data_IF_368015833617
#
_entry.id   IF_368015833617
#
_cell.length_a   1.000
_cell.length_b   1.000
_cell.length_c   1.000
_cell.angle_alpha   90.00
_cell.angle_beta   90.00
_cell.angle_gamma   90.00
#
_symmetry.space_group_name_H-M   'P 1'
#
loop_
_entity.id
_entity.type
_entity.pdbx_description
1 polymer ?
#
# COMPACT_ATOMS: atom_id res chain seq x y z
N UNK A 1 2.21 -14.05 -22.00
CA UNK A 1 1.60 -13.26 -20.21
C UNK A 1 0.86 -13.00 -19.93
N UNK A 2 -0.44 -13.90 -19.50
CA UNK A 2 -1.69 -13.51 -19.50
C UNK A 2 -1.91 -13.07 -17.49
N UNK A 3 -1.36 -12.30 -17.54
CA UNK A 3 -1.37 -11.34 -15.84
C UNK A 3 -0.87 -10.06 -16.13
N UNK A 4 -1.44 -9.18 -15.99
CA UNK A 4 -1.51 -7.40 -15.81
C UNK A 4 -0.61 -7.62 -14.52
N UNK A 5 0.57 -6.89 -13.82
CA UNK A 5 1.71 -6.42 -12.93
C UNK A 5 0.77 -5.40 -12.36
N UNK A 6 0.90 -5.53 -10.92
CA UNK A 6 -0.19 -4.54 -9.80
C UNK A 6 1.19 -3.70 -9.00
N UNK A 7 0.57 -2.39 -9.11
CA UNK A 7 1.31 -1.94 -8.41
C UNK A 7 0.92 -1.01 -7.16
N UNK A 8 1.11 -1.16 -5.85
CA UNK A 8 0.32 -0.85 -4.45
C UNK A 8 0.92 0.05 -3.98
N UNK A 9 0.14 1.26 -3.65
CA UNK A 9 0.89 2.04 -2.87
C UNK A 9 0.24 1.81 -1.09
N UNK A 10 0.39 1.43 -0.26
CA UNK A 10 0.18 0.99 0.93
C UNK A 10 0.53 1.99 1.94
N UNK A 11 -0.26 3.10 1.63
CA UNK A 11 -0.70 4.05 2.35
C UNK A 11 -1.15 3.95 3.79
N UNK A 12 -0.75 5.11 4.94
CA UNK A 12 -1.49 4.91 6.74
C UNK A 12 -2.91 5.52 6.40
N UNK A 13 -3.28 6.10 5.07
CA UNK A 13 -4.14 7.22 5.35
C UNK A 13 -5.06 6.57 4.03
N UNK A 14 -4.88 6.38 2.82
CA UNK A 14 -5.21 5.34 1.69
C UNK A 14 -4.45 4.21 1.02
N UNK A 15 -5.15 3.47 0.34
CA UNK A 15 -4.72 2.66 -0.83
C UNK A 15 -4.64 3.18 -1.82
N UNK A 16 -3.60 3.21 -2.74
CA UNK A 16 -4.12 3.06 -4.11
C UNK A 16 -3.90 1.95 -4.78
N UNK A 17 -4.45 1.17 -5.73
CA UNK A 17 -4.06 0.16 -7.20
C UNK A 17 -3.75 0.43 -8.35
N UNK A 18 -2.91 0.34 -8.73
CA UNK A 18 -2.39 0.81 -10.19
C UNK A 18 -2.21 -0.78 -11.27
N UNK A 19 -2.70 -0.70 -12.15
CA UNK A 19 -2.29 -1.85 -12.74
C UNK A 19 -1.62 -1.75 -14.32
N UNK A 20 -0.78 -2.39 -14.89
CA UNK A 20 0.24 -1.92 -15.89
C UNK A 20 -1.28 -1.91 -17.40
N UNK A 21 -0.96 -1.37 -17.77
CA UNK A 21 -1.71 -0.73 -19.35
C UNK A 21 -3.55 -0.29 -18.52
N UNK A 22 -3.75 -0.31 -17.74
CA UNK A 22 -4.87 0.44 -16.75
C UNK A 22 -4.83 1.64 -16.20
N UNK A 23 -3.93 2.09 -15.45
CA UNK A 23 -3.47 3.11 -14.25
C UNK A 23 -3.93 2.60 -13.70
N UNK A 24 -4.40 3.74 -12.55
CA UNK A 24 -4.93 3.79 -11.55
C UNK A 24 -5.94 3.10 -11.48
N UNK A 25 -6.46 2.09 -10.60
CA UNK A 25 -7.83 1.55 -10.27
C UNK A 25 -8.43 1.36 -9.44
N UNK A 26 -7.91 2.21 -8.14
CA UNK A 26 -8.35 2.16 -6.76
C UNK A 26 -7.44 3.23 -6.33
N UNK A 27 -8.30 3.68 -5.29
CA UNK A 27 -7.90 4.81 -4.40
C UNK A 27 -9.17 4.98 -3.26
N UNK A 28 -8.61 4.02 -2.28
CA UNK A 28 -9.33 4.03 -1.40
C UNK A 28 -8.93 4.21 0.42
N UNK A 29 -9.68 4.71 1.24
CA UNK A 29 -9.41 4.64 2.56
C UNK A 29 -8.61 3.20 3.42
N UNK A 30 -7.73 3.76 4.25
CA UNK A 30 -6.89 2.28 4.45
C UNK A 30 -7.71 1.75 5.97
N UNK A 31 -9.03 2.07 5.86
CA UNK A 31 -9.78 1.54 7.08
C UNK A 31 -10.71 -0.12 6.41
N UNK A 32 -10.74 -0.69 8.09
CA UNK A 32 -11.67 -2.05 8.12
C UNK A 32 -12.79 -1.84 8.97
N UNK A 33 -14.16 -1.76 8.90
CA UNK A 33 -15.18 -1.48 9.90
C UNK A 33 -15.21 -3.55 10.52
N UNK A 34 -15.31 -3.43 11.99
CA UNK A 34 -15.24 -4.83 12.70
C UNK A 34 -16.69 -4.77 13.68
N UNK A 35 -17.29 -5.86 13.57
CA UNK A 35 -18.40 -6.29 14.37
C UNK A 35 -17.73 -6.64 15.85
N UNK A 36 -17.52 -6.18 16.97
CA UNK A 36 -16.52 -6.66 17.81
C UNK A 36 -17.48 -8.03 18.89
N UNK A 37 -18.22 -7.70 18.25
CA UNK A 37 -19.30 -8.97 19.02
C UNK A 37 -19.03 -10.62 18.56
N UNK A 38 -18.36 -10.32 17.25
CA UNK A 38 -18.74 -11.38 16.21
C UNK A 38 -17.22 -11.52 15.40
N UNK A 39 -16.28 -11.03 15.45
CA UNK A 39 -15.08 -10.25 14.67
C UNK A 39 -15.17 -10.48 13.33
N UNK A 40 -16.29 -10.00 13.09
CA UNK A 40 -16.55 -10.05 11.33
C UNK A 40 -16.36 -8.57 10.78
N UNK A 41 -15.50 -8.59 9.81
CA UNK A 41 -15.59 -7.36 8.77
C UNK A 41 -16.90 -7.14 8.09
N UNK A 42 -17.50 -5.85 8.62
CA UNK A 42 -18.48 -5.52 8.15
C UNK A 42 -18.71 -4.13 7.08
N UNK A 43 -17.04 -4.09 6.84
CA UNK A 43 -16.78 -2.99 5.72
C UNK A 43 -15.39 -2.66 5.43
N UNK A 44 -15.32 -1.95 4.31
CA UNK A 44 -14.12 -1.66 4.09
C UNK A 44 -13.70 -0.41 3.07
N UNK A 45 -12.67 0.22 3.24
CA UNK A 45 -12.28 1.15 2.67
C UNK A 45 -13.90 2.67 2.83
N UNK A 46 -13.91 3.40 1.50
CA UNK A 46 -14.66 4.21 1.99
C UNK A 46 -16.13 4.12 3.24
N UNK A 47 -16.64 2.73 2.50
CA UNK A 47 -17.95 2.49 3.49
C UNK A 47 -17.53 2.57 4.77
N UNK A 48 -16.26 1.45 5.57
CA UNK A 48 -15.28 1.75 6.59
C UNK A 48 -15.36 3.03 7.41
N UNK A 49 -15.22 4.09 6.64
CA UNK A 49 -14.40 5.47 6.96
C UNK A 49 -15.38 6.06 7.10
N UNK A 50 -16.61 5.86 6.39
CA UNK A 50 -17.91 6.91 7.01
C UNK A 50 -18.85 6.22 8.15
N UNK A 51 -17.99 5.29 8.46
CA UNK A 51 -18.71 4.39 9.42
C UNK A 51 -18.00 5.38 11.23
N UNK A 52 -16.68 5.67 10.70
CA UNK A 52 -15.89 6.25 11.52
C UNK A 52 -16.74 7.16 12.37
N UNK A 53 -16.71 7.23 13.91
CA UNK A 53 -17.14 8.26 14.56
C UNK A 53 -18.98 8.17 14.76
N UNK A 54 -19.33 6.96 13.87
CA UNK A 54 -21.23 7.63 13.36
C UNK A 54 -21.68 5.59 13.65
N UNK A 55 -20.80 5.03 14.62
CA UNK A 55 -21.78 3.54 14.18
C UNK A 55 -21.99 3.18 16.07
N UNK A 56 -23.45 2.28 15.92
CA UNK A 56 -23.40 1.77 17.31
C UNK A 56 -22.35 0.96 17.83
N UNK A 57 -22.71 0.90 18.97
CA UNK A 57 -21.42 1.08 20.04
C UNK A 57 -20.68 -0.44 19.77
N UNK A 58 -21.04 -1.37 19.14
CA UNK A 58 -20.40 -2.58 18.96
C UNK A 58 -19.68 -2.86 17.23
N UNK A 59 -20.13 -2.08 16.39
CA UNK A 59 -18.97 -1.92 15.42
C UNK A 59 -17.56 -0.58 15.53
N UNK A 60 -16.50 -1.15 15.76
CA UNK A 60 -15.39 -0.36 15.44
C UNK A 60 -14.42 -0.23 14.25
N UNK A 61 -14.08 1.34 13.79
CA UNK A 61 -13.10 1.26 12.42
C UNK A 61 -11.99 1.30 13.49
N UNK A 62 -11.20 0.32 12.20
CA UNK A 62 -9.52 0.09 12.68
C UNK A 62 -9.11 0.74 11.33
N UNK A 63 -7.57 1.19 11.37
CA UNK A 63 -6.92 1.42 10.62
C UNK A 63 -5.41 0.63 10.21
N UNK A 64 -5.37 -0.52 9.76
CA UNK A 64 -4.80 -1.58 10.09
C UNK A 64 -2.89 -1.13 9.47
N UNK A 65 -2.62 0.21 9.46
CA UNK A 65 -1.34 0.64 8.53
C UNK A 65 -1.39 1.66 9.85
N UNK A 66 0.15 1.53 10.10
CA UNK A 66 0.67 2.88 11.13
C UNK A 66 1.96 3.25 10.93
N UNK A 67 2.39 4.45 10.87
CA UNK A 67 3.84 4.80 10.29
C UNK A 67 4.00 4.64 9.76
N UNK A 68 3.63 4.29 8.57
CA UNK A 68 3.57 3.65 6.99
C UNK A 68 4.24 2.25 6.70
N UNK A 69 3.75 1.73 8.08
CA UNK A 69 3.68 0.19 8.10
C UNK A 69 2.55 -0.95 8.88
N UNK A 70 2.84 -2.32 8.55
CA UNK A 70 1.48 -2.93 9.15
C UNK A 70 1.16 -2.78 10.82
N UNK A 71 1.08 -2.48 11.17
CA UNK A 71 0.54 -2.34 12.17
C UNK A 71 -0.95 -3.74 12.96
N UNK A 72 -1.60 -3.81 12.50
CA UNK A 72 -2.54 -5.31 12.42
C UNK A 72 -2.25 -6.29 11.11
N UNK A 73 -1.48 -7.03 10.95
CA UNK A 73 -1.62 -7.60 9.78
C UNK A 73 -2.73 -8.93 8.93
N UNK A 74 -3.64 -8.93 10.29
CA UNK A 74 -4.74 -9.56 9.63
C UNK A 74 -5.99 -8.86 9.29
N UNK A 75 -6.55 -7.64 9.45
CA UNK A 75 -7.13 -6.57 9.38
C UNK A 75 -5.99 -6.12 8.23
N UNK A 76 -5.18 -5.84 7.76
CA UNK A 76 -4.06 -5.64 6.74
C UNK A 76 -4.40 -6.47 5.27
N UNK A 77 -4.18 -8.06 5.53
CA UNK A 77 -4.51 -9.00 4.45
C UNK A 77 -6.17 -9.10 4.04
N UNK A 78 -7.17 -8.99 5.19
CA UNK A 78 -8.09 -8.47 4.63
C UNK A 78 -8.81 -7.94 3.75
N UNK A 79 -8.16 -6.10 4.02
CA UNK A 79 -8.64 -5.48 3.53
C UNK A 79 -7.60 -5.20 2.13
N UNK A 80 -6.83 -5.60 1.75
CA UNK A 80 -6.26 -5.96 0.86
C UNK A 80 -6.68 -6.95 -0.80
N UNK A 81 -7.09 -8.03 0.37
CA UNK A 81 -7.81 -9.22 -0.48
C UNK A 81 -9.22 -8.67 -0.48
N UNK A 82 -9.68 -7.73 -0.39
CA UNK A 82 -11.27 -7.64 -0.77
C UNK A 82 -10.97 -6.10 -1.85
N UNK A 83 -9.71 -5.37 -1.55
CA UNK A 83 -9.51 -4.42 -2.78
C UNK A 83 -9.16 -5.09 -3.72
N UNK A 84 -8.23 -5.98 -3.90
CA UNK A 84 -7.74 -6.75 -5.19
C UNK A 84 -9.32 -7.67 -5.88
N UNK A 85 -10.19 -7.91 -4.94
CA UNK A 85 -11.32 -8.72 -4.96
C UNK A 85 -12.27 -7.76 -5.96
N UNK A 86 -12.50 -6.70 -5.19
CA UNK A 86 -13.21 -5.36 -6.49
C UNK A 86 -12.69 -4.93 -7.29
N UNK A 87 -10.85 -5.33 -7.82
CA UNK A 87 -10.13 -4.32 -9.30
C UNK A 87 -10.42 -5.66 -9.87
N UNK A 88 -10.13 -6.98 -9.53
CA UNK A 88 -9.89 -7.64 -10.08
C UNK A 88 -11.27 -8.86 -10.46
N UNK A 89 -12.27 -8.88 -12.02
CA UNK A 89 -13.16 -9.62 -11.94
C UNK A 89 -13.08 -10.66 -13.15
N UNK A 90 -13.70 -11.09 -13.32
CA UNK A 90 -13.78 -12.53 -14.21
C UNK A 90 -12.75 -13.23 -14.30
N UNK A 91 -12.39 -14.17 -15.67
CA UNK A 91 -11.71 -14.77 -15.57
C UNK A 91 -10.22 -14.23 -15.17
N UNK A 92 -9.81 -12.88 -15.14
CA UNK A 92 -8.59 -12.47 -14.81
C UNK A 92 -8.54 -12.75 -13.31
N UNK A 93 -9.39 -13.16 -12.62
CA UNK A 93 -9.13 -13.74 -11.04
C UNK A 93 -8.68 -14.96 -11.21
N UNK A 94 -8.49 -15.88 -12.21
CA UNK A 94 -7.79 -17.27 -12.16
C UNK A 94 -6.30 -17.14 -11.88
N UNK A 95 -5.78 -15.94 -12.47
CA UNK A 95 -4.25 -15.71 -13.17
C UNK A 95 -3.53 -15.25 -12.09
N UNK A 96 -2.44 -15.36 -11.23
CA UNK A 96 -1.43 -14.74 -10.29
C UNK A 96 -0.74 -13.87 -11.07
N UNK A 97 -0.40 -12.67 -10.38
CA UNK A 97 0.28 -11.38 -10.78
C UNK A 97 1.45 -11.21 -10.01
N UNK A 98 2.64 -10.31 -10.34
CA UNK A 98 3.70 -10.31 -9.72
C UNK A 98 3.11 -8.69 -9.25
N UNK A 99 3.13 -8.14 -7.87
CA UNK A 99 3.18 -7.26 -7.44
C UNK A 99 4.08 -6.53 -6.93
N UNK A 100 4.01 -5.33 -6.79
CA UNK A 100 4.90 -4.26 -6.13
C UNK A 100 4.09 -3.25 -5.42
N UNK A 101 5.06 -3.38 -3.93
CA UNK A 101 4.33 -2.32 -2.70
C UNK A 101 5.46 -1.25 -2.39
N UNK A 102 4.46 -0.33 -2.56
CA UNK A 102 5.97 0.79 -1.41
C UNK A 102 5.85 0.54 -0.20
N UNK A 103 6.54 0.55 0.18
CA UNK A 103 7.07 0.92 1.83
C UNK A 103 8.02 1.84 2.10
N UNK A 104 8.30 2.92 3.34
CA UNK A 104 8.98 3.60 3.60
C UNK A 104 10.44 3.33 3.61
N UNK A 105 11.65 4.37 3.22
CA UNK A 105 12.78 4.64 2.84
C UNK A 105 13.57 4.13 4.52
N UNK A 106 13.12 4.20 5.62
CA UNK A 106 12.89 3.98 6.98
C UNK A 106 12.31 2.54 7.46
N UNK A 107 11.45 2.05 6.58
CA UNK A 107 11.26 0.57 7.02
C UNK A 107 12.16 -0.09 7.14
N UNK A 108 12.21 -1.46 8.53
CA UNK A 108 12.89 -2.03 9.13
C UNK A 108 12.70 -3.21 8.19
N UNK A 109 13.63 -4.10 8.75
CA UNK A 109 13.53 -5.88 7.98
C UNK A 109 12.10 -6.88 7.97
N UNK A 110 11.98 -6.30 9.53
CA UNK A 110 10.83 -6.95 9.71
C UNK A 110 9.41 -6.39 8.96
N UNK A 111 9.44 -4.80 9.33
CA UNK A 111 8.15 -4.48 8.70
C UNK A 111 8.24 -4.53 7.11
N UNK A 112 9.21 -4.65 6.04
CA UNK A 112 9.45 -4.62 4.90
C UNK A 112 8.72 -6.12 4.84
N UNK A 113 9.52 -7.36 5.72
CA UNK A 113 8.99 -8.84 5.56
C UNK A 113 7.56 -9.19 4.81
N UNK A 114 6.83 -8.59 6.59
CA UNK A 114 5.61 -8.32 6.87
C UNK A 114 4.36 -7.73 5.71
N UNK A 115 4.59 -6.76 4.96
CA UNK A 115 4.21 -6.58 3.84
C UNK A 115 4.67 -7.57 2.23
N UNK A 116 5.58 -7.95 2.38
CA UNK A 116 5.96 -8.74 1.30
C UNK A 116 5.10 -10.35 1.81
N UNK A 117 5.06 -11.12 2.87
CA UNK A 117 4.10 -11.89 3.32
C UNK A 117 2.62 -11.68 3.00
N UNK A 118 2.15 -10.30 3.37
CA UNK A 118 0.89 -10.01 2.73
C UNK A 118 0.62 -10.24 1.90
N UNK A 119 0.97 -9.97 0.48
CA UNK A 119 0.90 -9.78 -0.68
C UNK A 119 1.39 -11.30 -1.39
N UNK A 120 1.89 -12.27 -0.99
CA UNK A 120 1.82 -13.14 -1.28
C UNK A 120 0.93 -14.05 -0.69
N UNK A 121 -0.07 -14.11 0.51
CA UNK A 121 -1.31 -14.11 0.56
C UNK A 121 -2.23 -13.91 0.49
N UNK A 122 -2.37 -13.03 -0.30
CA UNK A 122 -3.35 -12.24 -1.26
C UNK A 122 -3.19 -12.83 -2.35
N UNK A 123 -2.67 -13.83 -2.66
CA UNK A 123 -2.37 -14.84 -4.15
C UNK A 123 -1.25 -14.32 -5.09
N UNK A 124 -0.50 -12.97 -4.65
CA UNK A 124 0.93 -12.56 -5.79
C UNK A 124 1.25 -13.72 -6.39
N UNK A 125 1.85 -13.98 -7.47
CA UNK A 125 2.80 -14.75 -7.88
C UNK A 125 3.92 -14.25 -7.72
N UNK A 126 4.62 -13.40 -7.13
CA UNK A 126 6.03 -12.91 -7.00
C UNK A 126 5.69 -10.94 -5.90
N UNK A 127 6.41 -11.30 -5.06
CA UNK A 127 6.45 -10.03 -4.60
C UNK A 127 7.78 -9.24 -4.45
N UNK A 128 7.54 -8.15 -4.71
CA UNK A 128 8.65 -6.57 -4.72
C UNK A 128 8.18 -5.56 -3.92
N UNK A 129 9.37 -5.18 -2.79
CA UNK A 129 9.05 -3.97 -2.55
C UNK A 129 9.57 -2.81 -3.52
N UNK A 130 9.20 -1.57 -3.28
CA UNK A 130 10.22 -0.55 -3.90
C UNK A 130 9.97 0.90 -2.31
N UNK A 131 10.97 1.41 -2.37
CA UNK A 131 10.65 2.54 -1.52
C UNK A 131 9.80 3.90 -1.89
N UNK A 132 9.18 4.05 -1.13
CA UNK A 132 7.75 5.49 -1.54
C UNK A 132 8.92 6.57 -2.41
N UNK A 133 10.08 7.57 -1.67
CA UNK A 133 10.38 8.22 -2.65
C UNK A 133 11.00 8.12 -3.68
N UNK A 134 11.13 6.11 -4.13
CA UNK A 134 11.70 6.13 -5.30
C UNK A 134 10.23 5.85 -6.25
N UNK A 135 9.43 5.51 -5.77
CA UNK A 135 8.41 5.49 -6.55
C UNK A 135 7.50 6.86 -7.24
N UNK A 136 7.76 7.83 -5.66
CA UNK A 136 7.04 9.19 -5.99
C UNK A 136 8.21 9.83 -7.35
N UNK A 137 9.56 9.52 -6.88
CA UNK A 137 10.57 10.04 -8.35
C UNK A 137 9.94 9.94 -9.76
N UNK A 138 9.51 7.81 -10.16
CA UNK A 138 9.36 7.45 -11.57
C UNK A 138 8.02 8.16 -11.68
N UNK A 139 7.00 7.94 -10.80
CA UNK A 139 5.74 8.51 -10.96
C UNK A 139 5.67 10.42 -11.55
N UNK A 140 6.57 10.88 -10.56
CA UNK A 140 6.57 12.37 -11.13
C UNK A 140 7.41 12.64 -12.58
N UNK A 141 7.90 11.27 -13.09
CA UNK A 141 8.93 11.37 -14.52
C UNK A 141 10.30 12.49 -14.01
N UNK A 142 10.81 11.98 -13.13
CA UNK A 142 11.87 12.67 -12.96
C UNK A 142 12.98 11.65 -13.37
N UNK A 143 14.03 12.08 -14.04
CA UNK A 143 15.27 11.30 -14.42
C UNK A 143 15.87 10.86 -13.42
N UNK A 144 16.15 9.90 -12.78
CA UNK A 144 16.68 9.16 -11.66
C UNK A 144 18.09 8.72 -12.13
N UNK A 145 17.93 8.15 -13.53
CA UNK A 145 19.16 7.65 -13.66
C UNK A 145 20.24 8.33 -14.11
N UNK A 146 20.01 9.41 -14.10
CA UNK A 146 21.51 10.37 -14.68
C UNK A 146 21.91 10.50 -13.29
N UNK A 147 23.50 11.14 -13.71
CA UNK A 147 24.08 11.45 -12.67
C UNK A 147 24.05 13.03 -12.23
N UNK A 148 23.07 13.07 -11.68
CA UNK A 148 22.51 14.37 -10.84
C UNK A 148 21.30 13.66 -9.84
N UNK A 149 21.79 14.96 -8.81
CA UNK A 149 20.83 14.41 -7.49
C UNK A 149 19.61 15.09 -7.80
N UNK A 150 18.88 14.35 -7.62
CA UNK A 150 17.24 14.91 -7.28
C UNK A 150 16.79 14.24 -5.89
N UNK A 151 16.41 15.80 -5.70
CA UNK A 151 15.51 15.60 -4.37
C UNK A 151 14.35 14.94 -4.15
N UNK A 152 13.87 14.19 -3.53
CA UNK A 152 12.34 14.07 -2.82
C UNK A 152 11.80 14.14 -1.95
N UNK A 153 10.93 15.03 -1.67
CA UNK A 153 10.45 14.65 -0.48
C UNK A 153 8.72 14.42 -0.43
N UNK A 154 8.72 13.14 0.45
CA UNK A 154 7.15 12.32 0.54
C UNK A 154 6.57 12.44 1.25
N UNK A 155 5.23 13.38 1.45
CA UNK A 155 4.56 13.67 2.62
C UNK A 155 3.20 13.08 2.59
N UNK A 156 3.35 11.38 3.43
CA UNK A 156 2.11 10.47 4.01
C UNK A 156 1.84 11.07 4.86
N UNK A 157 0.70 10.07 5.35
CA UNK A 157 -0.49 9.61 6.19
C UNK A 157 0.16 9.59 7.51
N UNK A 158 1.59 8.77 7.51
CA UNK A 158 1.95 8.40 8.71
C UNK A 158 3.53 8.00 8.72
N UNK A 159 4.23 9.31 7.55
CA UNK A 159 5.61 8.99 7.16
C UNK A 159 5.76 10.69 6.35
N UNK A 160 6.83 11.17 6.80
CA UNK A 160 7.46 12.16 5.64
C UNK A 160 8.90 11.16 5.48
N UNK A 161 9.14 11.27 4.29
CA UNK A 161 10.66 10.22 3.18
C UNK A 161 11.14 11.36 2.70
N UNK A 162 12.40 11.33 3.01
CA UNK A 162 13.46 12.50 2.03
C UNK A 162 14.31 11.49 1.57
N UNK A 163 14.73 11.71 0.21
CA UNK A 163 15.55 11.48 0.03
C UNK A 163 16.18 12.12 -1.41
N UNK A 164 17.47 11.70 -1.76
CA UNK A 164 18.19 12.32 -2.71
C UNK A 164 18.36 11.09 -3.53
N UNK A 165 18.39 11.15 -4.71
CA UNK A 165 18.19 9.97 -5.72
C UNK A 165 19.34 10.30 -6.95
N UNK A 166 20.31 9.71 -7.35
CA UNK A 166 21.17 9.50 -8.37
C UNK A 166 21.57 8.17 -8.92
N UNK A 167 21.57 7.87 -10.14
CA UNK A 167 22.20 6.86 -10.81
C UNK A 167 21.21 5.59 -10.47
N UNK A 168 20.14 6.21 -10.53
CA UNK A 168 18.55 5.16 -10.07
C UNK A 168 18.75 4.69 -8.78
N UNK A 169 19.61 5.44 -8.06
CA UNK A 169 19.78 4.77 -6.46
C UNK A 169 19.88 6.09 -5.55
N UNK A 170 19.22 5.34 -4.19
CA UNK A 170 19.10 6.28 -3.18
C UNK A 170 20.51 6.55 -2.75
N UNK A 171 21.04 7.68 -2.68
CA UNK A 171 22.01 8.51 -2.32
C UNK A 171 21.94 8.48 -0.75
N UNK A 172 21.32 9.57 0.29
CA UNK A 172 21.21 9.25 0.95
C UNK A 172 19.20 9.36 1.38
N UNK A 173 18.83 9.53 2.30
CA UNK A 173 17.36 9.06 3.20
C UNK A 173 17.42 9.68 4.16
N UNK A 174 16.32 9.76 5.15
CA UNK A 174 15.39 10.36 6.29
C UNK A 174 14.38 9.68 5.95
N UNK A 175 13.69 9.33 6.92
CA UNK A 175 12.40 9.24 7.11
C UNK A 175 11.78 9.53 8.60
N UNK A 176 10.90 10.07 8.98
CA UNK A 176 10.22 10.59 9.69
C UNK A 176 8.97 10.01 10.25
N UNK A 177 8.60 9.35 11.29
CA UNK A 177 7.23 8.95 11.59
C UNK A 177 6.23 10.54 12.13
N UNK A 178 4.82 10.69 11.47
CA UNK A 178 4.22 11.75 11.91
C UNK A 178 3.10 11.31 13.53
#
# INVERSE_FOLDING_TARGET
MWGTDIGIDLGTANVIIYMKGKGVVLREPSVVAVDQNTDRIVAVGNEAKNMLGRTPGNVVAIRPLRDGVIADYTMTEAMLRFFLKKVITGFARLTRRRVMICVPSGATDVERRAVLEAAVEIGAKEAFLIEEPMAAAIGANLDITEPRGNMVVDIGGGTTDIAVLSYGGIVVTESLRV
#
